data_IF_191683361541
#
_entry.id   IF_191683361541
#
_cell.length_a   1.000
_cell.length_b   1.000
_cell.length_c   1.000
_cell.angle_alpha   90.00
_cell.angle_beta   90.00
_cell.angle_gamma   90.00
#
_symmetry.space_group_name_H-M   'P 1'
#
loop_
_entity.id
_entity.type
_entity.pdbx_description
1 polymer ?
#
# COMPACT_ATOMS: atom_id res chain seq x y z
N UNK A 1 -0.17 5.54 -5.68
CA UNK A 1 1.03 6.12 -6.08
C UNK A 1 1.79 5.93 -7.41
N UNK A 2 2.09 6.66 -8.12
CA UNK A 2 2.78 6.00 -9.30
C UNK A 2 4.18 6.85 -8.91
N UNK A 3 5.22 6.19 -9.76
CA UNK A 3 6.76 6.28 -10.23
C UNK A 3 6.95 6.10 -11.54
N UNK A 4 8.21 6.95 -11.75
CA UNK A 4 8.60 7.50 -13.37
C UNK A 4 9.88 7.03 -13.52
N UNK A 5 10.44 5.76 -14.16
CA UNK A 5 11.66 5.95 -14.79
C UNK A 5 12.25 7.15 -15.29
N UNK A 6 12.04 8.00 -15.58
CA UNK A 6 12.37 9.22 -15.71
C UNK A 6 12.90 10.73 -14.93
N UNK A 7 12.70 10.49 -13.52
CA UNK A 7 12.53 11.39 -12.64
C UNK A 7 12.39 10.37 -11.35
N UNK A 8 13.12 11.80 -10.37
CA UNK A 8 12.78 10.82 -9.15
C UNK A 8 11.70 11.46 -7.53
N UNK A 9 10.60 11.15 -8.40
CA UNK A 9 8.98 11.89 -7.89
C UNK A 9 8.42 10.20 -7.37
N UNK A 10 7.57 10.61 -6.45
CA UNK A 10 6.73 9.43 -5.92
C UNK A 10 5.61 10.83 -6.16
N UNK A 11 4.53 10.54 -6.62
CA UNK A 11 3.16 10.97 -6.79
C UNK A 11 1.94 10.08 -6.29
N UNK A 12 1.36 11.03 -5.69
CA UNK A 12 -0.10 10.61 -5.58
C UNK A 12 -1.21 11.42 -6.41
N UNK A 13 -1.77 10.24 -6.73
CA UNK A 13 -2.63 10.04 -7.57
C UNK A 13 -3.92 9.75 -7.62
N UNK A 14 -5.05 10.90 -7.83
CA UNK A 14 -6.82 10.56 -7.73
C UNK A 14 -7.08 9.45 -8.74
N UNK A 15 -7.60 8.29 -8.40
CA UNK A 15 -8.05 7.07 -8.60
C UNK A 15 -9.26 7.08 -9.63
N UNK A 16 -10.04 8.25 -10.07
CA UNK A 16 -11.14 8.35 -10.51
C UNK A 16 -10.39 9.74 -11.64
N UNK A 17 -9.46 9.97 -11.39
CA UNK A 17 -9.42 11.10 -12.62
C UNK A 17 -7.92 10.63 -13.37
N UNK A 18 -7.02 10.28 -12.57
CA UNK A 18 -5.51 10.11 -13.07
C UNK A 18 -4.69 11.37 -12.80
N UNK A 19 -5.37 12.22 -11.61
CA UNK A 19 -4.70 13.68 -11.88
C UNK A 19 -3.52 13.42 -10.73
N UNK A 20 -2.12 13.94 -10.65
CA UNK A 20 -1.11 13.70 -10.03
C UNK A 20 -2.20 15.09 -8.50
N UNK A 21 -2.13 14.82 -7.40
CA UNK A 21 -2.65 15.64 -6.13
C UNK A 21 -1.78 15.56 -5.22
N UNK A 22 -0.44 14.80 -5.40
CA UNK A 22 0.84 15.45 -4.53
C UNK A 22 1.99 15.14 -5.54
N UNK A 23 2.97 15.41 -5.01
CA UNK A 23 4.61 15.04 -5.70
C UNK A 23 5.59 15.05 -4.33
N UNK A 24 6.28 13.81 -4.42
CA UNK A 24 7.27 13.62 -3.17
C UNK A 24 8.87 13.29 -3.96
N UNK A 25 9.44 14.49 -4.05
CA UNK A 25 11.53 14.22 -4.61
C UNK A 25 11.92 13.34 -3.33
N UNK A 26 12.62 12.14 -4.08
CA UNK A 26 13.13 10.92 -3.22
C UNK A 26 14.75 11.56 -3.01
N UNK A 27 15.40 12.20 -3.45
CA UNK A 27 16.46 12.85 -3.57
C UNK A 27 16.55 13.68 -2.66
N UNK A 28 17.68 13.26 -1.65
CA UNK A 28 18.49 13.93 -0.21
C UNK A 28 19.50 14.40 -1.27
N UNK A 29 19.21 16.19 -1.04
CA UNK A 29 20.68 16.48 -1.43
C UNK A 29 22.09 16.76 -0.44
N UNK A 30 22.87 16.01 -1.32
CA UNK A 30 24.34 15.73 -0.87
C UNK A 30 24.20 14.31 0.24
N UNK A 31 23.42 13.49 -0.04
CA UNK A 31 23.80 11.81 0.51
C UNK A 31 23.02 11.20 -0.59
N UNK A 32 21.87 11.02 -1.25
CA UNK A 32 21.46 10.40 -2.42
C UNK A 32 20.99 11.32 -3.13
N UNK A 33 21.51 11.04 -4.37
CA UNK A 33 20.64 11.59 -5.64
C UNK A 33 20.13 10.44 -6.44
N UNK A 34 18.75 10.65 -6.84
CA UNK A 34 18.04 9.42 -7.58
C UNK A 34 17.49 10.38 -9.17
N UNK A 35 17.98 9.06 -9.92
CA UNK A 35 17.65 9.91 -11.05
C UNK A 35 16.34 9.45 -12.18
N UNK A 36 16.06 8.01 -11.42
CA UNK A 36 14.82 7.05 -11.80
C UNK A 36 13.97 6.57 -10.99
N UNK A 37 12.73 5.95 -10.86
CA UNK A 37 12.65 5.00 -9.91
C UNK A 37 11.90 4.26 -10.72
N UNK A 38 11.41 2.84 -10.78
CA UNK A 38 11.26 2.01 -11.01
C UNK A 38 10.09 1.17 -9.64
N UNK A 39 9.33 0.41 -9.91
CA UNK A 39 8.72 -0.30 -8.85
C UNK A 39 8.27 0.44 -7.27
N UNK A 40 7.28 -0.08 -7.13
CA UNK A 40 6.81 0.24 -6.26
C UNK A 40 5.78 -0.14 -5.10
N UNK A 41 6.47 -0.56 -3.89
CA UNK A 41 5.38 -1.41 -3.02
C UNK A 41 5.57 -1.03 -1.58
N UNK A 42 4.24 -0.99 -1.04
CA UNK A 42 4.36 -0.56 0.26
C UNK A 42 4.01 -2.17 1.24
N UNK A 43 4.46 -1.55 2.66
CA UNK A 43 5.35 -2.75 3.16
C UNK A 43 4.13 -3.20 4.30
N UNK A 44 3.25 -4.53 4.10
CA UNK A 44 1.95 -4.35 4.50
C UNK A 44 1.52 -3.76 6.01
N UNK A 45 2.59 -4.27 7.22
CA UNK A 45 2.48 -3.70 8.38
C UNK A 45 3.17 -2.24 8.64
N UNK A 46 4.01 -1.97 8.11
CA UNK A 46 4.70 -0.85 8.42
C UNK A 46 4.31 0.63 7.33
N UNK A 47 3.58 0.39 6.60
CA UNK A 47 3.53 1.47 5.63
C UNK A 47 4.55 1.67 5.17
N UNK A 48 5.81 1.20 5.24
CA UNK A 48 7.14 2.00 4.18
C UNK A 48 6.91 1.73 3.21
N UNK A 49 7.56 2.45 2.21
CA UNK A 49 7.28 2.28 0.81
C UNK A 49 8.92 1.75 0.20
N UNK A 50 8.72 0.73 -0.35
CA UNK A 50 9.82 0.23 -0.63
C UNK A 50 9.98 0.82 -2.64
N UNK A 51 10.98 0.82 -3.16
CA UNK A 51 11.19 1.35 -4.67
C UNK A 51 12.54 0.98 -4.95
N UNK A 52 12.78 0.80 -6.56
CA UNK A 52 13.55 0.53 -7.35
C UNK A 52 14.64 1.93 -7.95
N UNK A 53 15.39 2.41 -7.12
CA UNK A 53 15.94 3.76 -7.15
C UNK A 53 17.13 3.23 -8.18
N UNK A 54 17.48 4.34 -9.52
CA UNK A 54 18.55 4.34 -10.05
C UNK A 54 19.12 5.58 -9.44
N UNK A 55 20.11 5.10 -9.27
CA UNK A 55 21.33 6.31 -8.27
C UNK A 55 22.58 6.98 -9.11
N UNK A 56 22.75 8.36 -8.97
CA UNK A 56 23.82 9.09 -9.50
C UNK A 56 24.48 8.99 -8.15
N UNK A 57 24.22 9.19 -6.95
CA UNK A 57 24.75 8.95 -5.41
C UNK A 57 24.35 8.38 -4.77
N UNK A 58 24.23 7.02 -4.10
CA UNK A 58 26.08 6.25 -4.43
C UNK A 58 25.10 5.91 -6.19
N UNK A 59 26.32 6.05 -7.48
CA UNK A 59 26.46 5.75 -8.09
C UNK A 59 25.72 4.32 -8.56
N UNK A 60 24.48 3.84 -9.33
CA UNK A 60 24.22 2.75 -9.19
C UNK A 60 24.92 1.59 -10.43
N UNK A 61 25.70 0.69 -9.91
CA UNK A 61 26.34 -0.21 -11.19
C UNK A 61 24.95 -0.53 -11.79
N UNK A 62 25.37 0.17 -13.31
CA UNK A 62 23.93 0.13 -14.46
C UNK A 62 24.02 -1.40 -15.08
N UNK A 63 22.82 -1.86 -14.78
CA UNK A 63 21.59 -1.59 -14.88
C UNK A 63 20.88 -2.00 -13.72
N UNK A 64 21.88 -2.00 -12.91
CA UNK A 64 20.86 -2.68 -11.60
C UNK A 64 20.28 -1.41 -10.97
N UNK A 65 19.42 -1.91 -10.29
CA UNK A 65 18.63 -0.37 -9.36
C UNK A 65 19.61 -0.92 -7.77
N UNK A 66 19.01 0.37 -6.82
CA UNK A 66 18.99 0.37 -4.99
C UNK A 66 17.47 -0.26 -4.74
N UNK A 67 17.39 -0.95 -3.78
CA UNK A 67 16.15 -0.72 -3.35
C UNK A 67 16.46 0.12 -2.14
N UNK A 68 15.59 1.07 -2.14
CA UNK A 68 15.69 2.19 -1.55
C UNK A 68 14.09 2.09 -0.59
N UNK A 69 14.11 2.35 0.92
CA UNK A 69 13.00 2.52 1.91
C UNK A 69 12.80 3.85 1.92
N UNK A 70 11.57 4.23 1.94
CA UNK A 70 11.02 5.23 2.43
C UNK A 70 9.56 5.35 3.92
N UNK A 71 10.04 5.94 4.71
CA UNK A 71 8.95 6.14 5.93
C UNK A 71 8.39 7.11 5.88
N UNK A 72 6.65 7.26 5.67
CA UNK A 72 5.86 8.48 5.59
C UNK A 72 5.66 9.11 6.12
N UNK A 73 5.62 8.52 7.42
CA UNK A 73 5.46 8.91 9.09
C UNK A 73 6.66 9.55 9.63
N UNK A 74 8.22 9.10 8.97
CA UNK A 74 9.12 10.24 9.61
C UNK A 74 9.88 10.93 8.57
N UNK A 75 8.98 11.10 7.32
CA UNK A 75 9.89 11.13 6.14
C UNK A 75 11.10 11.02 6.04
N UNK A 76 11.49 9.74 6.31
CA UNK A 76 12.90 9.43 6.20
C UNK A 76 13.30 8.92 5.27
N UNK A 77 14.26 8.78 3.89
CA UNK A 77 15.07 7.75 2.63
C UNK A 77 15.81 7.54 3.57
N UNK A 78 15.77 5.70 3.03
CA UNK A 78 17.27 4.92 4.08
C UNK A 78 17.18 3.59 2.56
N UNK A 79 18.91 3.86 1.66
CA UNK A 79 18.91 3.43 1.17
C UNK A 79 19.36 1.51 2.18
N UNK A 80 18.57 0.46 1.25
CA UNK A 80 18.50 -0.74 1.91
C UNK A 80 19.76 -1.45 1.30
N UNK A 81 19.60 -1.31 0.63
CA UNK A 81 20.90 -1.95 -0.34
C UNK A 81 21.27 -2.70 -1.62
N UNK A 82 22.10 -2.99 -2.49
CA UNK A 82 21.93 -3.35 -4.01
C UNK A 82 21.18 -4.57 -4.55
N UNK A 83 20.56 -4.30 -5.10
CA UNK A 83 19.76 -5.80 -6.20
C UNK A 83 20.22 -6.58 -6.78
N UNK A 84 21.58 -6.31 -7.28
CA UNK A 84 22.84 -7.08 -7.87
C UNK A 84 22.09 -7.77 -9.54
N UNK A 85 20.72 -7.77 -9.70
CA UNK A 85 19.83 -7.87 -11.06
C UNK A 85 19.25 -6.78 -11.01
N UNK A 86 19.06 -6.15 -12.45
CA UNK A 86 17.98 -5.68 -13.21
C UNK A 86 16.25 -5.64 -12.86
N UNK A 87 16.34 -5.25 -11.65
CA UNK A 87 15.02 -5.61 -11.66
C UNK A 87 13.86 -4.08 -12.20
N UNK A 88 12.33 -4.55 -12.32
CA UNK A 88 11.79 -3.76 -13.12
C UNK A 88 10.51 -3.29 -12.06
N UNK A 89 10.31 -4.45 -11.29
CA UNK A 89 8.91 -4.14 -10.75
C UNK A 89 9.19 -5.19 -9.35
N UNK A 90 8.31 -4.54 -8.30
CA UNK A 90 7.94 -5.29 -7.21
C UNK A 90 6.46 -5.34 -6.25
N UNK A 91 6.38 -6.21 -5.50
CA UNK A 91 5.42 -6.28 -4.97
C UNK A 91 5.54 -6.87 -3.27
N UNK A 92 4.28 -6.49 -1.95
CA UNK A 92 4.97 -7.18 -0.94
C UNK A 92 3.82 -8.42 -1.13
N UNK A 93 3.90 -9.35 -0.32
CA UNK A 93 2.80 -10.63 0.19
C UNK A 93 2.59 -10.28 1.07
N UNK A 94 0.99 -10.33 1.62
CA UNK A 94 0.39 -10.26 3.12
C UNK A 94 1.84 -10.71 4.04
N UNK A 95 2.06 -11.59 4.06
CA UNK A 95 3.62 -12.21 4.88
C UNK A 95 4.79 -10.99 5.23
N UNK A 96 4.50 -10.10 4.27
CA UNK A 96 5.63 -9.14 4.43
C UNK A 96 7.14 -9.33 3.14
N UNK A 97 7.18 -10.45 2.54
CA UNK A 97 7.68 -10.70 1.73
C UNK A 97 7.63 -10.08 0.45
N UNK A 98 8.98 -9.22 0.19
CA UNK A 98 8.93 -8.44 -0.85
C UNK A 98 9.46 -9.22 -2.01
N UNK A 99 8.24 -9.53 -3.07
CA UNK A 99 8.84 -10.13 -4.78
C UNK A 99 9.27 -9.34 -5.42
N UNK A 100 10.19 -9.43 -6.40
CA UNK A 100 10.35 -8.84 -7.78
C UNK A 100 10.38 -9.75 -9.00
N UNK A 101 10.66 -8.85 -10.14
CA UNK A 101 10.67 -9.78 -11.26
C UNK A 101 11.88 -8.43 -11.90
N UNK A 102 13.11 -9.40 -12.92
CA UNK A 102 13.72 -8.34 -13.49
C UNK A 102 13.34 -8.15 -14.53
N UNK A 103 13.57 -7.04 -15.25
CA UNK A 103 13.98 -7.01 -16.60
C UNK A 103 14.31 -8.25 -17.00
N UNK A 104 14.08 -8.33 -18.59
CA UNK A 104 14.54 -9.15 -19.82
C UNK A 104 15.86 -9.42 -19.24
N UNK A 105 16.35 -10.48 -19.21
CA UNK A 105 18.11 -11.19 -19.14
C UNK A 105 18.36 -11.32 -20.71
N UNK A 106 19.90 -11.07 -21.04
CA UNK A 106 20.09 -11.39 -21.71
C UNK A 106 19.85 -12.97 -22.32
N UNK A 107 19.32 -13.98 -21.84
CA UNK A 107 18.88 -15.20 -22.03
C UNK A 107 17.56 -15.02 -22.81
N UNK A 108 16.81 -13.61 -22.23
CA UNK A 108 15.16 -13.57 -23.37
C UNK A 108 14.58 -14.32 -22.17
N UNK A 109 14.92 -14.24 -20.79
CA UNK A 109 14.02 -15.01 -19.74
C UNK A 109 14.05 -13.56 -18.29
N UNK A 110 12.72 -13.78 -17.64
CA UNK A 110 12.82 -12.71 -16.21
C UNK A 110 12.76 -13.91 -15.17
N UNK A 111 13.38 -12.98 -14.14
CA UNK A 111 13.90 -13.69 -12.77
C UNK A 111 13.05 -13.58 -11.85
N UNK A 112 12.50 -14.24 -11.20
CA UNK A 112 11.53 -14.02 -10.26
C UNK A 112 11.59 -14.49 -8.70
N UNK A 113 11.80 -12.99 -8.08
CA UNK A 113 12.73 -13.43 -6.66
C UNK A 113 11.95 -12.66 -5.82
N UNK A 114 12.63 -13.44 -4.21
CA UNK A 114 12.73 -12.69 -3.29
C UNK A 114 13.57 -11.31 -2.98
N UNK A 115 12.95 -10.42 -2.67
CA UNK A 115 14.14 -9.63 -2.22
C UNK A 115 14.21 -9.30 -0.74
N UNK A 116 15.81 -8.85 -0.18
CA UNK A 116 15.80 -8.99 1.42
C UNK A 116 15.34 -7.41 1.74
N UNK A 117 14.48 -7.23 2.28
CA UNK A 117 14.03 -6.05 2.67
C UNK A 117 15.39 -5.00 3.85
N UNK A 118 16.38 -6.45 4.06
CA UNK A 118 17.57 -6.10 5.08
C UNK A 118 18.71 -4.94 4.21
N UNK A 119 18.50 -5.98 2.83
CA UNK A 119 20.15 -6.54 2.58
C UNK A 119 19.94 -5.41 0.98
N UNK A 120 18.65 -5.51 0.42
CA UNK A 120 18.41 -5.55 -1.63
C UNK A 120 18.92 -6.96 -2.28
N UNK A 121 19.78 -7.92 -1.49
CA UNK A 121 19.72 -9.19 -2.47
C UNK A 121 18.88 -10.29 -2.73
N UNK A 122 18.81 -10.37 -3.52
CA UNK A 122 17.71 -11.27 -4.64
C UNK A 122 18.20 -13.46 -3.93
N UNK A 123 17.21 -13.73 -3.25
CA UNK A 123 16.83 -15.28 -3.54
C UNK A 123 15.65 -15.77 -4.74
N UNK A 124 16.45 -16.14 -5.59
CA UNK A 124 16.14 -16.57 -7.25
C UNK A 124 14.66 -17.75 -6.38
N UNK A 125 13.60 -17.54 -6.83
CA UNK A 125 12.53 -18.86 -6.96
C UNK A 125 12.23 -19.02 -8.26
N UNK A 126 12.26 -18.74 -9.29
CA UNK A 126 12.02 -19.75 -10.58
C UNK A 126 12.19 -18.17 -11.66
N UNK A 127 12.12 -18.62 -12.23
CA UNK A 127 12.05 -17.95 -14.11
C UNK A 127 11.40 -17.91 -14.92
N UNK A 128 11.03 -16.89 -15.38
CA UNK A 128 9.63 -16.49 -16.71
C UNK A 128 10.51 -16.98 -18.11
N UNK A 129 9.84 -17.67 -19.04
CA UNK A 129 10.15 -17.86 -20.78
C UNK A 129 9.85 -16.85 -21.19
N UNK A 130 10.33 -16.07 -22.48
CA UNK A 130 9.66 -15.38 -23.56
C UNK A 130 9.56 -13.95 -22.92
N UNK A 131 10.62 -13.63 -21.95
CA UNK A 131 10.18 -12.16 -22.11
C UNK A 131 10.80 -11.03 -22.98
N UNK A 132 10.35 -10.09 -23.28
CA UNK A 132 10.65 -8.75 -24.21
C UNK A 132 10.76 -7.47 -23.76
N UNK A 133 10.67 -7.61 -22.40
CA UNK A 133 10.36 -5.80 -21.99
C UNK A 133 8.88 -5.80 -21.14
N UNK A 134 9.10 -5.12 -20.04
CA UNK A 134 8.25 -4.38 -19.39
C UNK A 134 7.46 -5.20 -18.29
N UNK A 135 8.48 -6.27 -18.25
CA UNK A 135 8.12 -7.49 -17.07
C UNK A 135 7.54 -6.75 -15.61
N UNK A 136 6.24 -6.97 -15.23
CA UNK A 136 5.59 -6.56 -14.49
C UNK A 136 4.74 -7.27 -13.43
N UNK A 137 4.31 -7.82 -12.54
CA UNK A 137 3.87 -8.30 -11.41
C UNK A 137 2.78 -8.09 -10.84
N UNK A 138 1.34 -9.01 -10.44
CA UNK A 138 0.42 -8.02 -9.34
C UNK A 138 0.39 -9.68 -8.84
N UNK A 139 0.49 -9.35 -7.49
CA UNK A 139 -0.27 -10.30 -6.50
C UNK A 139 -1.78 -10.42 -6.58
N UNK A 140 -2.55 -11.10 -7.38
CA UNK A 140 -3.94 -11.59 -7.60
C UNK A 140 -4.67 -12.01 -5.82
N UNK A 141 -5.92 -11.73 -6.17
CA UNK A 141 -6.60 -12.40 -4.76
C UNK A 141 -5.87 -13.93 -4.11
N UNK A 142 -5.92 -14.27 -2.78
CA UNK A 142 -4.94 -15.46 -2.64
C UNK A 142 -3.65 -15.28 -2.80
N UNK A 143 -2.84 -14.04 -3.22
CA UNK A 143 -1.55 -14.28 -3.49
C UNK A 143 -1.17 -14.90 -4.97
N UNK A 144 -2.05 -15.06 -5.65
CA UNK A 144 -1.61 -15.62 -7.12
C UNK A 144 -1.15 -15.11 -8.03
N UNK A 145 0.15 -14.76 -8.72
CA UNK A 145 1.04 -14.39 -8.72
C UNK A 145 0.99 -14.13 -10.24
N UNK A 146 -0.27 -12.94 -11.07
CA UNK A 146 -0.10 -12.49 -12.15
C UNK A 146 1.41 -12.07 -12.88
N UNK A 147 1.33 -12.19 -14.56
CA UNK A 147 2.48 -11.40 -14.77
C UNK A 147 2.04 -10.96 -15.95
N UNK A 148 2.32 -9.51 -16.13
CA UNK A 148 2.05 -9.47 -17.22
C UNK A 148 3.20 -8.51 -18.25
N UNK A 149 3.63 -8.98 -19.72
CA UNK A 149 4.98 -8.69 -20.01
C UNK A 149 5.00 -8.46 -21.78
N UNK A 150 5.93 -7.65 -22.09
CA UNK A 150 6.20 -7.49 -23.42
C UNK A 150 5.56 -6.59 -24.87
N UNK A 151 5.61 -6.62 -26.04
CA UNK A 151 5.30 -5.94 -26.63
C UNK A 151 6.59 -4.87 -27.00
N UNK A 152 7.58 -4.73 -26.98
CA UNK A 152 8.60 -3.94 -26.86
C UNK A 152 9.08 -4.24 -28.06
N UNK A 153 9.31 -5.48 -28.93
CA UNK A 153 9.42 -6.03 -29.88
C UNK A 153 8.43 -6.10 -31.27
N UNK A 154 8.91 -5.32 -32.15
CA UNK A 154 8.23 -5.61 -33.61
C UNK A 154 7.65 -6.48 -34.38
N UNK A 155 6.13 -7.26 -33.71
CA UNK A 155 5.71 -8.74 -33.72
C UNK A 155 5.55 -9.51 -32.82
N UNK A 156 5.94 -9.11 -31.43
CA UNK A 156 6.12 -10.30 -30.02
C UNK A 156 4.93 -9.19 -29.43
N UNK A 157 3.49 -9.76 -29.49
CA UNK A 157 2.35 -9.28 -28.45
C UNK A 157 2.41 -8.83 -27.22
N UNK A 158 1.75 -8.10 -26.35
CA UNK A 158 2.35 -8.57 -25.03
C UNK A 158 0.97 -9.94 -24.56
N UNK A 159 1.72 -10.12 -23.20
CA UNK A 159 1.40 -11.33 -22.64
C UNK A 159 0.86 -10.91 -21.29
N UNK A 160 -0.98 -11.57 -21.01
CA UNK A 160 -1.02 -11.56 -19.53
C UNK A 160 -0.79 -12.80 -19.25
N UNK A 161 -0.79 -13.27 -17.78
CA UNK A 161 -0.25 -14.64 -17.60
C UNK A 161 -0.45 -14.91 -16.03
N UNK A 162 -1.32 -16.24 -16.10
CA UNK A 162 -1.62 -16.34 -14.40
C UNK A 162 -1.35 -18.08 -14.28
N UNK A 163 -0.87 -18.51 -12.81
CA UNK A 163 0.45 -19.58 -12.85
C UNK A 163 -1.02 -21.03 -13.29
N UNK A 164 -0.27 -22.07 -13.66
CA UNK A 164 -0.91 -22.87 -14.13
C UNK A 164 -0.78 -24.02 -12.80
N UNK A 165 -0.19 -23.71 -11.75
CA UNK A 165 -0.55 -24.72 -10.56
C UNK A 165 0.17 -24.04 -9.53
N UNK A 166 -0.10 -24.66 -8.26
CA UNK A 166 -0.11 -24.06 -6.73
C UNK A 166 1.33 -24.20 -5.77
N UNK A 167 2.14 -23.52 -5.91
CA UNK A 167 3.54 -24.05 -5.55
C UNK A 167 4.43 -22.47 -5.37
N UNK A 168 5.08 -22.45 -4.54
CA UNK A 168 5.74 -21.07 -3.90
C UNK A 168 6.80 -20.57 -5.28
N UNK A 169 7.11 -21.62 -5.72
CA UNK A 169 8.49 -21.74 -7.11
C UNK A 169 7.70 -22.03 -8.73
N UNK A 170 6.73 -21.86 -8.99
CA UNK A 170 6.19 -22.24 -9.99
C UNK A 170 6.14 -21.12 -11.20
N UNK A 171 6.75 -20.46 -12.39
CA UNK A 171 6.63 -19.44 -13.27
C UNK A 171 5.91 -20.30 -14.68
N UNK A 172 5.64 -21.66 -14.37
CA UNK A 172 4.73 -22.26 -15.05
C UNK A 172 3.65 -21.54 -15.36
N UNK A 173 3.50 -20.25 -16.21
CA UNK A 173 2.10 -20.39 -16.42
C UNK A 173 1.27 -20.27 -17.80
N UNK A 174 0.40 -20.17 -17.95
CA UNK A 174 -0.96 -19.50 -19.00
C UNK A 174 -1.34 -18.53 -19.30
N UNK A 175 -0.74 -17.99 -20.66
CA UNK A 175 -1.51 -16.70 -21.50
C UNK A 175 -3.25 -16.95 -21.44
N UNK A 176 -3.90 -15.52 -20.65
CA UNK A 176 -4.94 -15.24 -20.87
C UNK A 176 -4.83 -14.01 -22.11
N UNK A 177 -5.94 -14.83 -22.59
CA UNK A 177 -6.45 -13.77 -23.86
C UNK A 177 -6.90 -12.38 -24.06
N UNK A 178 -5.77 -11.85 -24.55
CA UNK A 178 -5.88 -10.29 -24.48
C UNK A 178 -6.88 -9.68 -25.20
N UNK A 179 -7.59 -8.49 -25.39
CA UNK A 179 -7.50 -7.58 -26.20
C UNK A 179 -6.85 -6.98 -27.41
N UNK A 180 -7.29 -6.54 -28.33
CA UNK A 180 -5.90 -5.87 -29.60
C UNK A 180 -5.77 -4.43 -29.16
N UNK A 181 -6.50 -4.11 -27.71
CA UNK A 181 -6.42 -3.02 -27.22
C UNK A 181 -5.22 -3.02 -26.55
N UNK A 182 -5.06 -3.82 -25.65
CA UNK A 182 -3.65 -4.05 -25.02
C UNK A 182 -2.56 -5.10 -25.72
N UNK A 183 -2.80 -6.01 -26.36
CA UNK A 183 -2.53 -7.04 -27.01
C UNK A 183 -1.05 -6.28 -27.90
N UNK A 184 -1.47 -4.76 -28.54
CA UNK A 184 -0.83 -4.27 -29.34
C UNK A 184 0.32 -3.13 -28.60
N UNK A 185 0.00 -2.98 -27.67
CA UNK A 185 0.71 -2.36 -27.18
C UNK A 185 1.52 -2.43 -25.72
N UNK A 186 3.31 -1.74 -25.85
CA UNK A 186 3.65 -2.51 -24.53
C UNK A 186 3.15 -2.58 -23.14
N UNK A 187 4.06 -2.98 -22.37
CA UNK A 187 3.58 -3.46 -20.76
C UNK A 187 3.90 -2.36 -19.62
N UNK A 188 3.66 -1.46 -19.52
CA UNK A 188 4.38 -0.30 -18.53
C UNK A 188 4.73 -0.41 -17.08
N UNK A 189 3.37 -1.20 -16.83
CA UNK A 189 3.04 -1.68 -15.30
C UNK A 189 1.70 -2.45 -14.99
N UNK A 190 2.02 -3.12 -14.02
CA UNK A 190 0.58 -3.75 -13.55
C UNK A 190 0.58 -3.62 -12.21
N UNK A 191 -0.50 -3.45 -11.31
CA UNK A 191 -0.79 -4.22 -9.54
C UNK A 191 -1.87 -4.33 -9.73
N UNK A 192 -2.59 -4.91 -8.62
CA UNK A 192 -4.18 -5.49 -8.13
C UNK A 192 -4.18 -4.53 -7.65
N UNK A 193 -6.34 -4.58 -7.63
CA UNK A 193 -6.92 -3.98 -6.78
C UNK A 193 -7.94 -4.64 -6.33
N UNK A 194 -7.35 -5.02 -4.55
CA UNK A 194 -8.29 -6.00 -4.31
C UNK A 194 -9.67 -5.33 -3.71
N UNK A 195 -9.76 -4.54 -3.32
CA UNK A 195 -11.48 -3.92 -3.23
C UNK A 195 -12.46 -4.53 -4.70
N UNK A 196 -11.57 -4.00 -5.50
CA UNK A 196 -12.65 -3.96 -6.77
C UNK A 196 -12.37 -5.44 -7.52
N UNK A 197 -11.69 -6.21 -7.08
CA UNK A 197 -10.74 -7.20 -7.82
C UNK A 197 -10.49 -7.45 -9.27
N UNK A 198 -9.90 -6.40 -9.25
CA UNK A 198 -9.14 -6.28 -10.94
C UNK A 198 -7.93 -5.97 -11.30
N UNK A 199 -7.21 -5.64 -12.02
CA UNK A 199 -5.92 -4.94 -12.31
C UNK A 199 -6.00 -3.75 -12.99
N UNK A 200 -5.00 -2.85 -12.10
CA UNK A 200 -4.48 -1.70 -12.91
C UNK A 200 -3.31 -2.13 -13.56
N UNK A 201 -3.60 -1.54 -15.33
CA UNK A 201 -2.72 -2.21 -16.48
C UNK A 201 -2.59 -0.37 -17.05
N UNK A 202 -1.28 -0.31 -17.35
CA UNK A 202 -0.71 1.25 -17.65
C UNK A 202 0.27 0.59 -19.06
N UNK A 203 0.01 1.06 -20.43
CA UNK A 203 0.43 0.93 -21.31
C UNK A 203 2.10 1.69 -21.84
N UNK A 204 3.22 1.41 -22.00
CA UNK A 204 4.16 2.44 -22.45
C UNK A 204 3.92 2.78 -24.25
N UNK A 205 3.13 3.05 -24.07
CA UNK A 205 2.26 4.05 -25.59
C UNK A 205 2.62 5.93 -25.35
N UNK A 206 1.82 6.39 -26.45
CA UNK A 206 1.91 7.88 -26.22
C UNK A 206 1.78 8.43 -24.85
N UNK A 207 0.44 8.33 -24.59
CA UNK A 207 -0.39 8.79 -23.52
C UNK A 207 -0.38 7.89 -22.49
N UNK A 208 0.08 7.11 -21.96
CA UNK A 208 0.04 6.39 -20.65
C UNK A 208 -1.23 6.12 -20.41
N UNK A 209 -1.54 5.44 -21.38
CA UNK A 209 -2.84 4.89 -21.08
C UNK A 209 -3.17 3.77 -19.85
N UNK A 210 -4.21 3.90 -19.78
CA UNK A 210 -4.35 3.26 -18.29
C UNK A 210 -6.17 2.15 -18.49
N UNK A 211 -5.97 0.61 -18.10
CA UNK A 211 -7.08 -0.06 -18.10
C UNK A 211 -7.17 -0.17 -16.80
N UNK A 212 -8.53 -0.82 -16.39
CA UNK A 212 -9.18 -1.77 -15.74
C UNK A 212 -9.01 -3.07 -16.16
N UNK A 213 -8.59 -4.24 -15.67
CA UNK A 213 -8.17 -5.60 -16.04
C UNK A 213 -9.08 -6.63 -15.47
N UNK A 214 -9.68 -7.59 -16.07
CA UNK A 214 -10.04 -8.74 -15.23
C UNK A 214 -9.10 -9.86 -14.72
N UNK A 215 -9.44 -10.89 -14.21
CA UNK A 215 -8.77 -12.01 -14.34
C UNK A 215 -8.70 -12.68 -15.44
N UNK A 216 -10.00 -12.31 -16.21
CA UNK A 216 -10.07 -13.45 -17.56
C UNK A 216 -9.29 -12.65 -18.72
N UNK A 217 -8.88 -11.40 -18.22
CA UNK A 217 -8.05 -10.24 -19.44
C UNK A 217 -9.23 -9.26 -20.32
N UNK A 218 -10.41 -8.96 -19.66
CA UNK A 218 -11.35 -8.24 -20.31
C UNK A 218 -10.95 -6.80 -19.81
N UNK A 219 -10.81 -5.51 -20.81
CA UNK A 219 -10.51 -4.36 -20.41
C UNK A 219 -11.35 -3.42 -20.18
N UNK A 220 -11.14 -2.71 -19.44
CA UNK A 220 -12.14 -1.32 -19.61
C UNK A 220 -11.09 0.21 -19.01
N UNK A 221 -11.21 1.28 -20.46
CA UNK A 221 -10.75 2.26 -20.14
C UNK A 221 -10.79 3.14 -18.83
N UNK A 222 -9.35 3.08 -18.07
CA UNK A 222 -9.50 3.80 -16.85
C UNK A 222 -9.14 5.51 -16.94
N UNK A 223 -8.38 5.59 -17.86
CA UNK A 223 -8.01 7.26 -18.31
C UNK A 223 -6.59 6.85 -19.00
N UNK A 224 -5.65 8.02 -19.08
CA UNK A 224 -4.52 8.76 -19.05
C UNK A 224 -3.40 9.02 -18.31
N UNK A 225 -2.48 8.96 -17.94
CA UNK A 225 -1.56 9.37 -16.89
C UNK A 225 -0.97 10.80 -17.89
N UNK A 226 -0.59 11.27 -17.06
CA UNK A 226 -0.12 13.03 -17.30
C UNK A 226 1.74 12.58 -17.72
N UNK A 227 2.18 11.40 -16.48
CA UNK A 227 3.24 11.41 -16.59
C UNK A 227 3.52 9.67 -17.02
N UNK A 228 4.42 9.56 -16.97
CA UNK A 228 5.15 7.77 -16.80
C UNK A 228 5.33 7.19 -15.92
N UNK A 229 4.63 5.82 -15.69
CA UNK A 229 4.67 5.30 -14.49
C UNK A 229 4.98 3.86 -14.76
N UNK A 230 5.66 3.50 -13.79
CA UNK A 230 6.88 2.77 -14.32
C UNK A 230 6.62 1.83 -13.28
N UNK A 231 5.38 2.18 -12.22
CA UNK A 231 4.56 1.46 -10.74
C UNK A 231 4.18 2.05 -9.97
N UNK A 232 3.15 1.29 -9.72
CA UNK A 232 1.79 1.82 -9.01
C UNK A 232 1.92 1.08 -7.67
N UNK A 233 1.61 1.57 -7.12
CA UNK A 233 1.37 1.51 -5.41
C UNK A 233 -0.28 1.78 -5.23
N UNK A 234 -1.05 0.85 -4.62
CA UNK A 234 -2.16 1.47 -4.04
C UNK A 234 -1.80 1.56 -2.44
N UNK A 235 -2.72 2.87 -1.74
CA UNK A 235 -2.53 3.44 -0.88
C UNK A 235 -3.80 3.19 -0.41
N UNK A 236 -4.58 2.44 0.83
CA UNK A 236 -5.53 2.74 1.54
C UNK A 236 -5.75 3.71 2.13
N UNK A 237 -5.77 4.86 2.02
CA UNK A 237 -5.84 6.26 2.96
C UNK A 237 -7.20 5.96 3.40
N UNK A 238 -7.24 6.05 4.84
CA UNK A 238 -8.19 5.81 5.76
C UNK A 238 -8.47 7.42 5.62
N UNK A 239 -9.25 7.72 5.15
CA UNK A 239 -9.43 9.53 5.01
C UNK A 239 -9.96 9.45 6.49
N UNK A 240 -9.99 10.72 6.95
CA UNK A 240 -10.22 10.97 7.99
C UNK A 240 -11.56 11.48 7.41
N UNK A 241 -12.97 10.80 8.23
CA UNK A 241 -13.84 11.32 8.32
C UNK A 241 -13.85 12.71 8.66
N UNK A 242 -15.02 13.71 8.16
CA UNK A 242 -14.93 15.14 8.15
C UNK A 242 -14.98 15.33 9.86
N UNK A 243 -13.86 16.12 9.80
CA UNK A 243 -13.62 16.61 11.47
C UNK A 243 -15.09 16.36 12.27
N UNK A 244 -15.21 15.80 13.71
CA UNK A 244 -17.05 15.32 13.85
C UNK A 244 -16.53 14.08 14.76
N UNK A 245 -16.65 12.97 14.11
CA UNK A 245 -17.23 11.63 14.66
C UNK A 245 -15.72 10.86 14.79
N UNK A 246 -14.63 10.93 14.25
CA UNK A 246 -13.47 9.94 14.64
C UNK A 246 -12.79 10.34 16.52
N UNK A 247 -12.41 8.62 17.04
CA UNK A 247 -12.61 8.80 17.92
C UNK A 247 -11.52 7.51 18.47
N UNK A 248 -11.21 7.21 19.64
CA UNK A 248 -10.61 6.03 20.29
C UNK A 248 -11.28 5.75 21.67
N UNK A 249 -12.22 4.84 21.49
CA UNK A 249 -12.95 4.10 22.49
C UNK A 249 -12.44 3.35 23.63
N UNK A 250 -12.85 4.61 24.72
CA UNK A 250 -11.94 4.59 26.40
C UNK A 250 -10.61 5.54 26.54
N UNK A 251 -10.53 6.19 25.14
CA UNK A 251 -9.90 7.72 25.40
C UNK A 251 -10.66 8.97 25.87
N UNK A 252 -11.04 8.65 26.78
CA UNK A 252 -11.68 9.89 27.53
C UNK A 252 -11.27 10.84 28.04
N UNK A 253 -10.04 11.67 27.94
CA UNK A 253 -9.39 12.65 28.05
C UNK A 253 -8.86 13.10 26.98
N UNK A 254 -8.74 12.60 25.59
CA UNK A 254 -8.39 12.72 24.25
C UNK A 254 -6.56 13.00 24.10
N UNK A 255 -6.12 12.30 25.04
CA UNK A 255 -5.21 12.10 25.15
C UNK A 255 -4.35 10.83 23.84
N UNK A 256 -4.83 10.33 23.46
CA UNK A 256 -4.62 9.35 21.98
C UNK A 256 -4.55 7.90 23.21
N UNK A 257 -4.24 8.03 24.42
CA UNK A 257 -3.83 6.84 25.08
C UNK A 257 -4.73 6.59 25.56
N UNK A 258 -5.47 4.77 25.78
CA UNK A 258 -6.49 4.16 27.11
C UNK A 258 -5.57 3.86 28.12
N UNK A 259 -5.83 4.33 28.82
CA UNK A 259 -5.04 3.98 30.02
C UNK A 259 -5.72 4.52 31.34
N UNK A 260 -5.60 4.09 32.72
CA UNK A 260 -6.05 4.45 33.68
C UNK A 260 -6.94 5.93 34.31
N UNK A 261 -6.03 6.95 33.19
CA UNK A 261 -6.36 8.10 33.28
C UNK A 261 -7.35 8.35 32.95
N UNK A 262 -7.95 8.23 31.84
CA UNK A 262 -9.35 7.60 31.30
C UNK A 262 -10.53 7.35 32.06
N UNK A 263 -10.29 6.50 32.82
CA UNK A 263 -11.49 5.83 33.93
C UNK A 263 -11.64 6.86 34.70
N UNK A 264 -9.97 7.92 35.09
CA UNK A 264 -10.45 8.88 36.63
C UNK A 264 -11.00 9.90 35.54
N UNK A 265 -10.57 10.60 34.81
CA UNK A 265 -11.41 11.64 34.01
C UNK A 265 -12.89 11.28 33.71
N UNK A 266 -13.64 10.05 33.16
CA UNK A 266 -14.56 9.78 33.06
C UNK A 266 -15.71 9.58 34.36
N UNK A 267 -14.93 9.19 35.34
CA UNK A 267 -15.45 9.14 36.86
C UNK A 267 -15.61 10.58 37.21
N UNK A 268 -14.68 11.50 37.01
CA UNK A 268 -14.93 13.07 37.44
C UNK A 268 -15.71 13.37 36.42
N UNK A 269 -15.84 13.17 35.41
CA UNK A 269 -16.91 14.25 34.74
C UNK A 269 -18.22 13.50 34.66
N UNK A 270 -18.55 12.58 35.46
CA UNK A 270 -19.94 11.81 35.45
C UNK A 270 -20.07 12.66 37.57
N UNK A 271 -19.25 12.74 38.18
CA UNK A 271 -19.73 12.51 39.57
C UNK A 271 -19.09 13.95 40.36
N UNK A 272 -18.17 14.72 39.71
CA UNK A 272 -17.85 15.34 40.75
C UNK A 272 -18.14 16.80 40.11
N UNK A 273 -18.64 17.79 40.90
CA UNK A 273 -19.33 19.08 40.24
C UNK A 273 -18.25 19.65 39.62
N UNK A 274 -18.00 20.45 38.67
CA UNK A 274 -17.46 21.74 38.17
C UNK A 274 -16.42 21.28 37.93
N UNK A 275 -15.77 19.63 36.86
CA UNK A 275 -14.95 19.21 36.62
C UNK A 275 -15.57 19.41 35.10
N UNK A 276 -14.43 19.58 33.88
CA UNK A 276 -14.50 19.25 32.72
C UNK A 276 -15.46 18.15 32.20
N UNK A 277 -16.40 18.43 31.25
CA UNK A 277 -17.42 17.45 30.37
C UNK A 277 -16.42 16.80 29.68
N UNK A 278 -16.88 15.35 29.26
CA UNK A 278 -15.99 14.64 28.18
C UNK A 278 -16.36 15.64 26.60
N UNK A 279 -15.26 15.44 26.44
CA UNK A 279 -14.88 15.92 24.50
C UNK A 279 -15.80 15.28 23.74
N UNK A 280 -15.45 13.72 23.79
CA UNK A 280 -15.90 13.16 23.13
C UNK A 280 -17.04 11.96 23.86
N UNK A 281 -18.08 11.79 23.68
CA UNK A 281 -19.06 10.86 24.64
C UNK A 281 -19.30 9.76 23.88
N UNK A 282 -18.94 9.56 22.61
CA UNK A 282 -18.68 7.78 22.11
C UNK A 282 -17.53 7.35 22.85
N UNK A 283 -16.14 7.97 23.10
CA UNK A 283 -15.07 7.81 23.45
C UNK A 283 -15.36 7.36 25.08
N UNK A 284 -16.37 7.91 25.48
CA UNK A 284 -16.76 7.59 27.28
C UNK A 284 -18.16 6.51 27.11
N UNK A 285 -18.72 6.28 26.14
CA UNK A 285 -19.71 4.69 26.07
C UNK A 285 -18.27 3.39 25.48
N UNK A 286 -17.82 3.02 26.24
CA UNK A 286 -16.63 2.27 26.36
C UNK A 286 -17.42 0.89 26.60
N UNK A 287 -18.09 0.57 26.61
CA UNK A 287 -18.84 -0.86 26.43
C UNK A 287 -20.06 -1.11 25.33
N UNK A 288 -20.00 0.31 24.44
CA UNK A 288 -21.28 0.74 23.20
C UNK A 288 -22.30 -0.02 23.31
N UNK A 289 -22.72 0.88 24.79
CA UNK A 289 -24.38 0.37 24.81
C UNK A 289 -25.43 1.83 25.27
N UNK A 290 -24.85 2.45 23.62
CA UNK A 290 -25.58 4.02 23.97
C UNK A 290 -25.77 4.67 25.11
N UNK A 291 -24.73 4.85 26.06
CA UNK A 291 -24.96 5.43 27.48
C UNK A 291 -23.55 5.21 28.12
N UNK A 292 -22.91 6.90 28.42
CA UNK A 292 -22.25 7.18 29.02
C UNK A 292 -22.68 7.10 30.64
N UNK A 293 -21.74 6.06 31.16
CA UNK A 293 -22.57 6.03 32.77
C UNK A 293 -21.28 5.16 33.92
N UNK A 294 -21.43 4.42 34.83
CA UNK A 294 -20.29 4.05 35.68
C UNK A 294 -19.74 2.61 35.13
N UNK A 295 -21.09 1.95 34.30
CA UNK A 295 -20.72 0.53 33.86
C UNK A 295 -19.51 1.14 32.83
N UNK A 296 -18.99 1.77 32.55
CA UNK A 296 -18.02 1.73 31.23
C UNK A 296 -17.04 2.39 31.85
N UNK A 297 -16.70 3.00 32.83
CA UNK A 297 -15.76 3.05 33.45
C UNK A 297 -15.12 1.87 33.71
N UNK A 298 -16.19 0.89 34.82
CA UNK A 298 -15.79 -0.51 34.45
C UNK A 298 -15.32 -1.66 34.15
N UNK A 299 -15.58 -1.20 32.99
CA UNK A 299 -15.61 -1.98 31.61
C UNK A 299 -14.30 -2.16 31.13
N UNK A 300 -13.77 -0.49 31.23
CA UNK A 300 -12.20 0.00 30.98
C UNK A 300 -11.84 -0.32 31.63
N UNK A 301 -11.52 -0.51 33.07
CA UNK A 301 -10.76 -0.83 33.99
C UNK A 301 -10.46 -2.54 33.97
N UNK A 302 -11.63 -3.35 33.33
CA UNK A 302 -11.66 -4.77 33.47
C UNK A 302 -10.69 -4.89 31.97
N UNK A 303 -11.23 -4.66 31.21
CA UNK A 303 -10.16 -4.81 29.92
C UNK A 303 -8.71 -4.25 29.79
N UNK A 304 -8.51 -3.46 30.63
CA UNK A 304 -6.98 -2.90 30.78
C UNK A 304 -6.28 -3.96 32.00
N UNK A 305 -6.85 -4.44 33.12
CA UNK A 305 -5.94 -4.95 34.23
C UNK A 305 -6.56 -6.96 34.12
N UNK A 306 -7.71 -6.97 33.99
CA UNK A 306 -8.00 -8.19 33.40
C UNK A 306 -8.20 -9.42 32.96
N UNK A 307 -6.91 -10.10 32.66
CA UNK A 307 -6.68 -11.12 31.66
C UNK A 307 -8.22 -11.96 31.31
N UNK A 308 -7.97 -11.59 29.79
CA UNK A 308 -9.09 -12.48 29.35
C UNK A 308 -10.56 -11.48 29.57
N UNK A 309 -10.82 -10.61 29.66
CA UNK A 309 -11.83 -9.68 29.64
C UNK A 309 -12.40 -9.57 28.16
N UNK A 310 -13.75 -9.25 27.99
CA UNK A 310 -13.77 -8.63 26.71
C UNK A 310 -12.85 -7.58 26.51
N UNK A 311 -12.74 -7.12 25.10
CA UNK A 311 -12.09 -6.27 24.52
C UNK A 311 -12.94 -5.10 24.08
N UNK A 312 -12.28 -3.64 24.21
CA UNK A 312 -13.21 -2.47 23.47
C UNK A 312 -13.68 -3.09 22.31
N UNK A 313 -14.90 -2.39 22.10
CA UNK A 313 -15.37 -2.56 21.09
C UNK A 313 -14.52 -1.15 20.23
N UNK A 314 -14.94 -1.71 18.77
CA UNK A 314 -14.35 -0.50 17.72
C UNK A 314 -14.87 0.62 17.64
N UNK A 315 -14.21 1.40 17.77
CA UNK A 315 -13.19 2.11 17.43
C UNK A 315 -12.22 1.92 18.43
N UNK A 316 -10.97 1.04 18.46
CA UNK A 316 -10.40 0.79 19.71
C UNK A 316 -8.77 1.32 19.27
N UNK A 317 -7.82 1.08 20.66
CA UNK A 317 -6.48 1.32 20.60
C UNK A 317 -5.74 0.92 19.81
N UNK A 318 -6.47 -0.24 19.32
CA UNK A 318 -5.58 -1.23 18.30
C UNK A 318 -5.78 -0.84 17.11
N UNK A 319 -7.59 -0.67 16.69
CA UNK A 319 -7.66 0.52 15.67
C UNK A 319 -7.13 1.36 14.95
N UNK A 320 -6.55 2.09 16.32
CA UNK A 320 -6.82 3.62 16.48
C UNK A 320 -7.74 4.43 15.75
N UNK A 321 -7.98 6.17 15.86
CA UNK A 321 -8.83 6.75 15.10
C UNK A 321 -10.04 6.16 14.62
N UNK A 322 -10.84 6.18 14.64
CA UNK A 322 -12.01 5.85 13.33
C UNK A 322 -13.54 6.01 14.17
N UNK A 323 -14.39 6.11 12.86
CA UNK A 323 -15.78 6.56 13.19
C UNK A 323 -16.62 5.12 13.95
N UNK A 324 -17.45 5.67 14.97
CA UNK A 324 -18.38 4.70 15.35
C UNK A 324 -19.12 3.74 14.50
N UNK A 325 -18.87 2.09 14.32
CA UNK A 325 -19.44 1.22 13.48
C UNK A 325 -20.66 1.07 14.03
N UNK A 326 -21.28 1.39 15.07
CA UNK A 326 -22.85 0.92 15.63
C UNK A 326 -23.33 2.24 15.46
N UNK A 327 -23.17 3.52 15.06
CA UNK A 327 -23.64 4.68 15.19
C UNK A 327 -24.74 4.65 15.36
N UNK A 328 -25.80 4.62 16.18
CA UNK A 328 -26.71 4.42 16.37
C UNK A 328 -28.15 5.27 17.24
N UNK A 329 -27.20 6.11 18.21
CA UNK A 329 -27.55 6.78 19.33
C UNK A 329 -27.10 7.93 19.34
N UNK A 330 -27.72 8.97 20.42
CA UNK A 330 -27.31 10.59 19.86
C UNK A 330 -25.86 10.72 20.58
N UNK A 331 -25.06 10.02 20.88
CA UNK A 331 -23.83 10.42 21.77
C UNK A 331 -23.12 10.65 20.35
N UNK A 332 -22.23 11.97 20.82
CA UNK A 332 -21.44 12.54 19.30
C UNK A 332 -20.40 12.71 19.45
N UNK A 333 -19.22 13.59 19.11
CA UNK A 333 -17.80 13.85 19.53
C UNK A 333 -17.77 15.54 19.50
N UNK A 334 -18.15 16.47 19.98
CA UNK A 334 -17.62 17.69 20.18
C UNK A 334 -16.32 18.05 19.65
N UNK A 335 -15.23 17.17 20.93
CA UNK A 335 -13.97 17.40 20.26
C UNK A 335 -13.29 16.09 20.21
N UNK A 336 -12.30 16.09 19.42
CA UNK A 336 -11.29 14.64 19.17
C UNK A 336 -9.92 15.01 19.44
N UNK A 337 -9.42 13.99 20.15
CA UNK A 337 -8.17 13.56 20.15
C UNK A 337 -7.58 13.21 18.68
N UNK A 338 -8.48 12.66 18.02
CA UNK A 338 -8.04 12.13 16.79
C UNK A 338 -7.64 13.73 15.68
N UNK A 339 -6.61 12.82 14.86
CA UNK A 339 -6.10 14.18 13.55
C UNK A 339 -6.81 14.44 12.59
#
# INVERSE_FOLDING_TARGET
>A
MTVSDQDDLVREVDPDTLEVTSEISMSIAGSIEVDAIRGIAIHPTSGNWFMLAMLSLPVSPAPSPWLLEYDPVNLTTNLVGFTVLDFNDLEFTEAGDLRAITNTLSTGESNFCELSTVTGGPLDLCQYDGSDGGDSIALGNGEEVFRASGGYTTGSPTQFERPVATGPNNCDSTVITLPAALADEPVRSLTYWDEEDVFIWVQDDANNTAYLIDEDGQEQLLGEFDHDVNGIALIEVLIPCPTGDNFIRGDCNLDMGVNVADAVFLLSSLFIPGSDPLGCRDAGDVNDDGGVNVADAVFLLSSLFIPGSAAVPEPNIQSGCGPDPTDTDPLECDQTGCP
#
